data_IF_672328919685
#
_entry.id   IF_672328919685
#
_cell.length_a   1.000
_cell.length_b   1.000
_cell.length_c   1.000
_cell.angle_alpha   90.00
_cell.angle_beta   90.00
_cell.angle_gamma   90.00
#
_symmetry.space_group_name_H-M   'P 1'
#
loop_
_entity.id
_entity.type
_entity.pdbx_description
1 polymer ?
#
# COMPACT_ATOMS: atom_id res chain seq x y z
N UNK A 1 -24.50 -7.64 4.19
CA UNK A 1 -23.11 -7.78 4.69
C UNK A 1 -22.08 -8.37 4.02
N UNK A 2 -21.84 -10.06 3.69
CA UNK A 2 -21.03 -10.74 3.94
C UNK A 2 -20.84 -11.03 2.24
N UNK A 3 -21.68 -10.37 1.05
CA UNK A 3 -20.96 -9.90 -0.30
C UNK A 3 -20.72 -8.54 -0.73
N UNK A 4 -20.84 -7.38 0.18
CA UNK A 4 -20.18 -6.42 0.19
C UNK A 4 -18.74 -6.64 0.53
N UNK A 5 -18.43 -7.61 1.76
CA UNK A 5 -17.29 -8.22 2.60
C UNK A 5 -16.43 -8.75 1.04
N UNK A 6 -17.17 -9.26 0.64
CA UNK A 6 -16.54 -10.43 -0.53
C UNK A 6 -16.21 -9.28 -1.68
N UNK A 7 -17.35 -8.50 -2.30
CA UNK A 7 -16.82 -7.30 -3.07
C UNK A 7 -15.09 -6.56 -3.11
N UNK A 8 -15.32 -5.86 -1.61
CA UNK A 8 -13.68 -5.26 -1.45
C UNK A 8 -12.30 -6.07 -1.27
N UNK A 9 -12.69 -7.48 -0.83
CA UNK A 9 -11.89 -8.30 -0.66
C UNK A 9 -10.97 -8.40 -2.33
N UNK A 10 -12.28 -8.85 -2.91
CA UNK A 10 -11.45 -8.97 -4.56
C UNK A 10 -11.03 -7.65 -5.12
N UNK A 11 -11.80 -6.65 -5.01
CA UNK A 11 -11.30 -5.53 -5.24
C UNK A 11 -10.14 -4.59 -4.68
N UNK A 12 -9.73 -4.76 -3.32
CA UNK A 12 -8.04 -4.83 -3.00
C UNK A 12 -7.04 -5.70 -2.70
N UNK A 13 -7.45 -6.89 -3.71
CA UNK A 13 -6.74 -8.00 -3.37
C UNK A 13 -6.16 -8.29 -1.83
N UNK A 14 -7.30 -8.58 -0.83
CA UNK A 14 -6.95 -8.39 0.34
C UNK A 14 -6.81 -10.16 0.60
N UNK A 15 -5.91 -10.47 1.73
CA UNK A 15 -5.91 -12.20 1.87
C UNK A 15 -6.82 -12.94 2.48
N UNK A 16 -7.56 -12.16 3.76
CA UNK A 16 -8.41 -12.56 4.32
C UNK A 16 -9.36 -11.50 5.13
N UNK A 17 -10.68 -12.23 5.74
CA UNK A 17 -11.63 -10.86 6.33
C UNK A 17 -11.23 -10.22 7.22
N UNK A 18 -9.79 -10.64 8.34
CA UNK A 18 -9.03 -10.02 9.15
C UNK A 18 -8.35 -8.79 8.41
N UNK A 19 -7.93 -8.53 7.60
CA UNK A 19 -7.76 -7.25 6.59
C UNK A 19 -8.65 -6.26 6.87
N UNK A 20 -9.63 -6.81 6.30
CA UNK A 20 -10.68 -5.81 6.42
C UNK A 20 -11.25 -5.50 7.91
N UNK A 21 -11.70 -6.23 8.73
CA UNK A 21 -11.93 -5.82 9.99
C UNK A 21 -10.94 -5.27 11.27
N UNK A 22 -9.62 -5.56 10.42
CA UNK A 22 -8.60 -4.60 11.03
C UNK A 22 -9.01 -2.94 10.69
N UNK A 23 -9.14 -2.28 9.71
CA UNK A 23 -9.87 -1.19 8.82
C UNK A 23 -10.69 -0.79 9.52
N UNK A 24 -11.71 -1.64 9.45
CA UNK A 24 -13.35 -1.18 10.09
C UNK A 24 -13.13 -0.75 11.39
N UNK A 25 -12.01 -1.94 12.39
CA UNK A 25 -11.70 -1.13 13.96
C UNK A 25 -11.20 -0.04 14.33
N UNK A 26 -10.32 0.32 13.05
CA UNK A 26 -9.55 1.54 13.54
C UNK A 26 -10.64 2.74 12.67
N UNK A 27 -11.46 2.71 11.72
CA UNK A 27 -12.43 3.90 11.46
C UNK A 27 -13.39 4.03 12.64
N UNK A 28 -13.80 2.66 13.35
CA UNK A 28 -14.76 3.00 14.46
C UNK A 28 -14.19 3.71 15.53
N UNK A 29 -12.85 3.17 16.06
CA UNK A 29 -12.14 4.47 16.54
C UNK A 29 -11.98 6.03 16.82
N UNK A 30 -11.75 5.95 15.21
CA UNK A 30 -11.55 7.42 14.77
C UNK A 30 -12.83 8.09 14.73
N UNK A 31 -14.16 7.43 14.52
CA UNK A 31 -15.73 7.69 14.46
C UNK A 31 -15.93 7.71 15.81
N UNK A 32 -15.40 7.04 16.92
CA UNK A 32 -15.90 7.11 17.75
C UNK A 32 -15.18 8.61 18.85
N UNK A 33 -13.93 9.14 18.82
CA UNK A 33 -13.01 10.46 19.00
C UNK A 33 -13.76 11.10 18.39
N UNK A 34 -14.21 11.29 16.95
CA UNK A 34 -14.59 12.60 16.32
C UNK A 34 -16.23 12.81 16.92
N UNK A 35 -16.99 11.86 17.30
CA UNK A 35 -18.46 12.07 17.73
C UNK A 35 -18.09 13.01 19.20
N UNK A 36 -17.13 12.03 20.56
CA UNK A 36 -16.97 12.86 21.42
C UNK A 36 -16.29 13.95 20.91
N UNK A 37 -16.00 14.41 20.25
CA UNK A 37 -14.88 15.61 20.24
C UNK A 37 -15.95 17.01 19.88
N UNK A 38 -17.18 16.16 18.92
CA UNK A 38 -18.64 16.66 18.12
C UNK A 38 -19.76 17.26 19.23
N UNK A 39 -19.60 16.60 20.70
CA UNK A 39 -20.27 16.93 21.62
C UNK A 39 -19.74 18.63 22.46
N UNK A 40 -18.52 18.28 22.36
CA UNK A 40 -17.93 19.55 22.97
C UNK A 40 -18.03 21.19 21.99
N UNK A 41 -18.13 21.88 22.74
CA UNK A 41 -18.17 22.87 22.07
C UNK A 41 -17.33 23.68 20.96
N UNK A 42 -17.25 24.50 20.25
CA UNK A 42 -16.72 24.61 19.28
C UNK A 42 -15.07 25.42 19.85
N UNK A 43 -15.28 25.83 20.90
CA UNK A 43 -14.10 27.12 21.19
C UNK A 43 -13.25 25.95 22.75
N UNK A 44 -13.91 24.90 22.68
CA UNK A 44 -13.31 23.55 23.91
C UNK A 44 -11.50 23.79 23.90
N UNK A 45 -10.87 23.57 24.64
CA UNK A 45 -9.25 23.51 24.19
C UNK A 45 -9.07 22.38 24.17
N UNK A 46 -9.85 21.11 24.09
CA UNK A 46 -9.71 20.04 24.14
C UNK A 46 -10.06 19.30 22.88
N UNK A 47 -11.28 20.09 22.37
CA UNK A 47 -11.74 19.74 20.91
C UNK A 47 -10.94 20.22 19.70
N UNK A 48 -10.40 21.48 20.10
CA UNK A 48 -9.27 22.49 19.26
C UNK A 48 -8.61 21.22 18.95
N UNK A 49 -7.32 20.94 20.64
CA UNK A 49 -6.03 20.04 20.26
C UNK A 49 -6.77 18.93 19.83
N UNK A 50 -7.39 18.41 20.07
CA UNK A 50 -7.33 16.99 19.64
C UNK A 50 -7.66 16.51 18.40
N UNK A 51 -9.09 17.69 18.10
CA UNK A 51 -9.27 17.31 16.97
C UNK A 51 -8.79 18.13 15.58
N UNK A 52 -7.65 19.06 16.04
CA UNK A 52 -7.08 19.49 14.83
C UNK A 52 -5.72 18.45 15.14
N UNK A 53 -5.43 17.87 15.59
CA UNK A 53 -4.23 16.42 15.84
C UNK A 53 -5.03 15.25 14.88
N UNK A 54 -6.26 15.24 15.15
CA UNK A 54 -6.84 14.01 14.18
C UNK A 54 -7.09 14.10 12.82
N UNK A 55 -7.81 15.46 12.57
CA UNK A 55 -7.80 15.90 10.76
C UNK A 55 -6.34 16.05 10.57
N UNK A 56 -5.21 16.52 11.07
CA UNK A 56 -3.77 16.15 10.51
C UNK A 56 -3.26 15.09 10.49
N UNK A 57 -3.58 14.62 11.09
CA UNK A 57 -3.05 12.96 11.01
C UNK A 57 -3.88 11.96 9.95
N UNK A 58 -5.15 12.98 9.70
CA UNK A 58 -6.04 11.79 8.48
C UNK A 58 -6.11 12.58 6.93
N UNK A 59 -5.30 13.72 7.10
CA UNK A 59 -4.77 14.46 5.58
C UNK A 59 -3.29 14.49 5.49
N UNK A 60 -2.51 14.01 6.52
CA UNK A 60 -1.06 13.17 6.11
C UNK A 60 -1.28 12.09 5.75
N UNK A 61 -2.20 11.25 5.74
CA UNK A 61 -2.33 10.18 5.34
C UNK A 61 -3.03 10.12 3.89
N UNK A 62 -3.53 10.73 3.84
CA UNK A 62 -4.44 11.18 2.67
C UNK A 62 -5.67 10.35 2.52
N UNK A 63 -6.39 10.39 3.73
CA UNK A 63 -8.00 9.59 3.89
C UNK A 63 -9.24 10.92 3.98
N UNK A 64 -8.69 11.49 4.25
CA UNK A 64 -9.04 13.05 4.03
C UNK A 64 -8.81 14.03 2.78
N UNK A 65 -8.99 14.66 2.01
CA UNK A 65 -8.99 16.39 1.66
C UNK A 65 -8.24 17.24 2.31
N UNK A 66 -7.47 18.43 2.07
CA UNK A 66 -7.52 19.12 2.74
C UNK A 66 -8.68 20.41 2.59
N UNK A 67 -9.43 20.43 1.66
CA UNK A 67 -10.48 21.29 1.73
C UNK A 67 -11.76 20.54 2.42
N UNK A 68 -11.90 19.71 3.05
CA UNK A 68 -12.67 18.68 4.14
C UNK A 68 -11.93 18.64 5.82
N UNK A 69 -11.20 20.01 5.76
CA UNK A 69 -10.69 19.50 7.15
C UNK A 69 -11.46 20.05 8.33
N UNK A 70 -13.17 19.53 8.68
CA UNK A 70 -13.55 19.35 9.61
C UNK A 70 -14.28 18.19 10.24
N UNK A 71 -14.42 18.22 11.55
CA UNK A 71 -14.94 16.85 12.10
C UNK A 71 -15.72 15.90 11.46
N UNK A 72 -17.09 16.66 11.11
CA UNK A 72 -18.21 15.85 10.37
C UNK A 72 -17.56 15.09 9.45
N UNK A 73 -16.56 15.71 8.33
CA UNK A 73 -16.78 15.26 7.53
C UNK A 73 -15.72 13.59 7.49
N UNK A 74 -15.15 13.73 8.97
CA UNK A 74 -14.58 12.34 9.87
C UNK A 74 -15.76 11.09 9.48
N UNK A 75 -17.12 11.60 9.93
CA UNK A 75 -17.97 10.54 10.26
C UNK A 75 -18.20 10.03 8.89
N UNK A 76 -18.28 10.55 8.16
CA UNK A 76 -18.54 9.97 6.64
C UNK A 76 -17.68 9.11 5.54
N UNK A 77 -16.26 9.38 6.51
CA UNK A 77 -15.28 8.28 5.67
C UNK A 77 -16.20 6.88 5.91
N UNK A 78 -15.11 6.16 4.75
CA UNK A 78 -15.78 4.75 4.69
C UNK A 78 -14.50 3.95 4.50
N UNK A 79 -14.84 2.34 3.99
CA UNK A 79 -13.48 1.75 4.51
C UNK A 79 -12.53 1.67 3.41
N UNK A 80 -13.18 2.05 2.31
CA UNK A 80 -12.11 2.10 1.11
C UNK A 80 -11.12 3.17 0.94
N UNK A 81 -11.68 4.60 1.52
CA UNK A 81 -10.59 5.25 1.92
C UNK A 81 -9.55 5.05 2.36
N UNK A 82 -9.34 4.19 3.44
CA UNK A 82 -8.38 3.09 4.02
C UNK A 82 -7.61 2.38 3.15
N UNK A 83 -8.22 1.75 2.58
CA UNK A 83 -7.61 0.63 1.91
C UNK A 83 -6.83 1.11 0.82
N UNK A 84 -7.40 2.30 -0.28
CA UNK A 84 -6.89 3.41 -1.37
C UNK A 84 -5.83 3.75 -0.73
N UNK A 85 -5.36 3.53 0.61
CA UNK A 85 -4.01 4.54 0.63
C UNK A 85 -3.07 3.15 1.24
N UNK A 86 -3.25 1.95 1.04
CA UNK A 86 -2.25 0.62 1.09
C UNK A 86 -1.30 1.18 0.19
N UNK A 87 -0.18 0.66 0.45
CA UNK A 87 1.06 0.29 -0.35
C UNK A 87 0.87 -0.66 -1.16
N UNK A 88 -0.05 -1.71 -1.19
CA UNK A 88 -0.68 -2.49 -2.01
C UNK A 88 -1.48 -1.97 -3.38
N UNK A 89 -2.16 -1.41 -3.13
CA UNK A 89 -3.38 -0.09 -3.40
C UNK A 89 -2.63 0.62 -4.63
N UNK A 90 -1.38 1.41 -4.35
CA UNK A 90 -0.79 2.65 -4.22
C UNK A 90 0.59 2.29 -5.60
N UNK A 91 0.65 1.26 -5.57
CA UNK A 91 1.81 0.56 -6.62
C UNK A 91 0.75 -0.21 -7.72
N UNK A 92 -0.09 -0.69 -7.25
CA UNK A 92 -1.31 -0.92 -8.77
C UNK A 92 -1.85 0.24 -9.03
N UNK A 93 -2.07 1.41 -8.59
CA UNK A 93 -2.69 2.71 -9.43
C UNK A 93 -1.50 3.43 -10.07
N UNK A 94 -0.22 3.56 -9.37
CA UNK A 94 0.95 4.33 -10.27
C UNK A 94 1.32 2.98 -11.30
N UNK A 95 0.81 1.90 -11.46
CA UNK A 95 1.23 1.11 -12.90
C UNK A 95 2.38 0.24 -13.09
N UNK A 96 3.11 0.39 -11.82
CA UNK A 96 4.39 -0.53 -11.06
C UNK A 96 4.10 -2.12 -11.30
N UNK A 97 2.65 -2.35 -10.81
CA UNK A 97 1.76 -3.65 -11.23
C UNK A 97 0.80 -3.94 -11.95
N UNK A 98 1.04 -5.07 -13.03
CA UNK A 98 -0.37 -5.21 -13.56
C UNK A 98 -1.38 -5.82 -13.04
N UNK A 99 -1.36 -6.03 -11.74
CA UNK A 99 -2.37 -6.16 -11.02
C UNK A 99 -2.54 -6.41 -9.30
N UNK A 100 -3.64 -6.27 -8.48
CA UNK A 100 -3.60 -5.62 -7.54
C UNK A 100 -2.59 -7.21 -6.58
N UNK A 101 -3.00 -8.59 -7.31
CA UNK A 101 -2.06 -9.36 -6.66
C UNK A 101 -1.15 -9.55 -7.20
N UNK A 102 -0.50 -8.98 -8.06
CA UNK A 102 0.91 -8.76 -8.88
C UNK A 102 2.01 -7.70 -7.30
N UNK A 103 0.84 -6.57 -7.82
CA UNK A 103 1.62 -5.84 -7.03
C UNK A 103 1.70 -6.32 -5.18
N UNK A 104 1.04 -6.90 -4.37
CA UNK A 104 1.29 -7.97 -3.06
C UNK A 104 2.51 -9.03 -3.48
N UNK A 105 2.95 -9.51 -4.53
CA UNK A 105 3.90 -10.40 -4.45
C UNK A 105 5.08 -9.59 -4.30
N UNK A 106 5.39 -8.22 -5.75
CA UNK A 106 6.41 -7.73 -5.72
C UNK A 106 7.19 -7.03 -4.34
N UNK A 107 5.97 -6.54 -3.54
CA UNK A 107 6.26 -5.85 -2.12
C UNK A 107 6.89 -6.88 -1.11
N UNK A 108 6.06 -8.42 -1.23
CA UNK A 108 6.73 -9.20 -0.45
C UNK A 108 7.70 -9.79 -0.71
N UNK A 109 7.99 -9.97 -2.17
CA UNK A 109 9.57 -10.11 -2.62
C UNK A 109 10.78 -9.13 -2.31
N UNK A 110 10.04 -7.87 -1.90
CA UNK A 110 11.29 -6.42 -1.49
C UNK A 110 12.21 -5.91 -2.79
N UNK A 111 10.93 -6.40 -3.90
CA UNK A 111 11.03 -5.32 -5.08
C UNK A 111 10.84 -3.50 -4.91
N UNK A 112 9.78 -3.54 -4.15
CA UNK A 112 9.53 -2.16 -4.03
C UNK A 112 10.10 -1.38 -2.74
N UNK A 113 10.09 -0.06 -3.04
CA UNK A 113 10.77 0.68 -2.58
C UNK A 113 9.99 1.90 -2.04
N UNK A 114 10.14 2.17 -0.95
CA UNK A 114 9.17 3.81 -0.14
C UNK A 114 10.20 4.96 -0.08
N UNK A 115 10.84 6.10 -0.66
CA UNK A 115 12.14 6.62 -0.33
C UNK A 115 13.29 6.33 -0.86
N UNK A 116 14.32 5.61 0.37
CA UNK A 116 15.18 4.74 0.31
C UNK A 116 14.92 3.68 0.85
N UNK A 117 14.26 3.25 1.47
CA UNK A 117 13.72 1.80 2.29
C UNK A 117 13.01 1.08 1.20
N UNK A 118 13.50 -0.29 1.74
CA UNK A 118 12.57 -1.42 0.57
C UNK A 118 11.08 -2.07 2.13
N UNK A 119 10.60 -1.75 1.54
CA UNK A 119 8.90 -2.04 2.36
C UNK A 119 8.29 -3.28 1.76
N UNK A 120 8.12 -4.54 2.62
CA UNK A 120 7.77 -5.58 2.51
C UNK A 120 6.74 -6.20 2.81
N UNK A 121 5.69 -4.72 3.38
CA UNK A 121 4.75 -4.70 4.41
C UNK A 121 3.26 -4.33 2.95
N UNK A 122 2.67 -5.33 2.41
CA UNK A 122 1.45 -4.61 1.78
C UNK A 122 0.42 -3.86 2.22
N UNK A 123 0.32 -3.62 3.49
CA UNK A 123 -0.46 -2.89 4.43
C UNK A 123 -0.10 -1.88 5.41
N UNK A 124 0.75 -1.16 4.40
CA UNK A 124 1.86 -0.11 4.97
C UNK A 124 1.33 1.29 4.20
N UNK A 125 0.41 1.87 5.26
CA UNK A 125 -0.12 2.66 4.47
C UNK A 125 0.59 4.04 4.20
N UNK A 126 0.58 4.49 2.85
CA UNK A 126 1.92 5.84 2.41
C UNK A 126 1.31 6.71 2.47
N UNK A 127 1.76 7.72 3.02
CA UNK A 127 1.43 9.06 3.10
C UNK A 127 1.69 10.07 1.98
N UNK A 128 0.99 11.33 2.21
CA UNK A 128 1.02 11.55 0.63
C UNK A 128 2.81 12.19 -0.06
N UNK A 129 3.42 12.94 1.11
CA UNK A 129 4.42 13.20 0.84
C UNK A 129 5.11 11.89 0.18
N UNK A 130 5.09 10.85 0.52
CA UNK A 130 6.12 9.38 0.22
C UNK A 130 5.26 9.05 -0.62
N UNK A 131 4.37 9.16 -1.55
CA UNK A 131 3.70 8.49 -2.14
C UNK A 131 4.26 8.71 -3.61
N UNK A 132 5.07 10.20 -4.33
CA UNK A 132 5.70 10.40 -5.30
C UNK A 132 7.01 9.63 -5.43
N UNK A 133 7.44 8.83 -4.22
CA UNK A 133 8.92 7.94 -3.92
C UNK A 133 8.54 7.04 -3.75
N UNK A 134 7.80 6.02 -4.49
CA UNK A 134 7.53 4.71 -4.67
C UNK A 134 8.12 4.34 -5.85
N UNK A 135 8.84 3.47 -5.80
CA UNK A 135 9.89 3.07 -7.13
C UNK A 135 9.95 1.71 -7.20
N UNK A 136 10.84 1.15 -7.93
CA UNK A 136 11.56 -0.23 -7.73
C UNK A 136 12.63 -0.04 -6.65
N UNK A 137 13.05 -0.86 -6.11
CA UNK A 137 14.33 -0.67 -5.62
C UNK A 137 15.62 -1.21 -6.61
N UNK A 138 16.74 -0.64 -6.12
CA UNK A 138 17.74 -0.51 -6.73
C UNK A 138 18.53 -1.71 -6.73
N UNK A 139 18.31 -2.25 -5.87
CA UNK A 139 18.71 -4.13 -5.61
C UNK A 139 17.94 -4.95 -6.42
N UNK A 140 16.49 -4.36 -6.71
CA UNK A 140 15.60 -5.12 -7.75
C UNK A 140 16.19 -5.89 -8.70
N UNK A 141 16.16 -7.24 -9.42
CA UNK A 141 15.89 -7.16 -10.88
C UNK A 141 15.33 -6.22 -11.73
N UNK A 142 13.77 -5.75 -10.85
CA UNK A 142 12.94 -4.77 -12.26
C UNK A 142 14.20 -3.08 -11.84
N UNK A 143 14.66 -2.84 -10.97
CA UNK A 143 14.96 -1.66 -10.79
C UNK A 143 16.95 -1.49 -11.16
N UNK A 144 17.08 -2.24 -12.39
CA UNK A 144 18.80 -2.21 -12.37
C UNK A 144 19.54 -2.88 -11.76
N UNK A 145 19.13 -3.72 -10.87
CA UNK A 145 19.68 -4.51 -9.82
C UNK A 145 20.23 -6.07 -10.40
N UNK A 146 21.22 -6.54 -9.68
CA UNK A 146 21.86 -8.14 -10.97
C UNK A 146 20.55 -9.07 -11.09
N UNK A 147 20.35 -9.77 -11.78
CA UNK A 147 19.43 -10.92 -12.02
C UNK A 147 19.48 -11.70 -11.46
N UNK A 148 18.14 -11.80 -10.77
CA UNK A 148 17.96 -13.05 -9.96
C UNK A 148 18.45 -14.45 -9.99
N UNK A 149 18.02 -15.43 -8.80
CA UNK A 149 19.43 -16.92 -9.30
C UNK A 149 18.68 -17.84 -10.28
N UNK A 150 17.34 -17.62 -10.67
CA UNK A 150 16.65 -18.49 -11.81
C UNK A 150 17.08 -17.95 -13.07
N UNK A 151 17.26 -16.73 -13.30
CA UNK A 151 17.32 -15.99 -14.40
C UNK A 151 19.30 -16.23 -14.76
N UNK A 152 19.76 -16.30 -13.82
CA UNK A 152 20.94 -16.58 -13.93
C UNK A 152 21.57 -17.96 -14.08
N UNK A 153 20.60 -18.94 -13.60
CA UNK A 153 21.01 -20.25 -13.56
C UNK A 153 20.85 -20.62 -15.33
N UNK A 154 19.84 -20.09 -15.39
CA UNK A 154 19.16 -20.50 -16.97
C UNK A 154 20.03 -19.76 -18.35
N UNK A 155 20.96 -18.78 -17.42
CA UNK A 155 21.43 -17.90 -18.75
C UNK A 155 23.11 -19.22 -18.72
N UNK A 156 23.67 -19.11 -17.81
CA UNK A 156 24.50 -20.60 -17.19
C UNK A 156 24.17 -21.51 -18.18
N UNK A 157 23.19 -22.01 -18.01
CA UNK A 157 22.58 -23.00 -19.03
C UNK A 157 22.86 -23.08 -20.57
N UNK A 158 22.39 -22.22 -21.13
CA UNK A 158 22.27 -21.58 -22.55
C UNK A 158 23.52 -21.83 -22.98
N UNK A 159 24.56 -20.84 -22.15
CA UNK A 159 26.31 -20.50 -22.33
C UNK A 159 26.72 -22.09 -22.68
N UNK A 160 26.55 -23.13 -21.43
CA UNK A 160 26.89 -24.54 -21.39
C UNK A 160 26.39 -25.41 -22.78
N UNK A 161 25.28 -24.48 -23.40
CA UNK A 161 24.60 -25.60 -24.40
C UNK A 161 25.30 -24.95 -25.71
N UNK A 162 25.87 -24.37 -25.76
CA UNK A 162 26.47 -23.84 -26.97
C UNK A 162 27.87 -24.05 -27.23
N UNK A 163 28.66 -24.66 -26.42
CA UNK A 163 29.65 -25.20 -26.38
C UNK A 163 30.20 -27.02 -27.01
N UNK A 164 29.33 -27.60 -27.33
CA UNK A 164 28.88 -29.31 -27.89
C UNK A 164 28.81 -29.32 -28.92
N UNK A 165 28.64 -28.77 -29.79
CA UNK A 165 28.45 -28.94 -31.24
C UNK A 165 29.40 -28.57 -32.22
N UNK A 166 30.64 -28.27 -32.04
CA UNK A 166 31.45 -28.28 -33.09
C UNK A 166 32.63 -28.48 -32.94
N UNK A 167 32.71 -30.52 -31.95
CA UNK A 167 33.60 -31.22 -32.24
C UNK A 167 33.22 -32.42 -32.91
N UNK A 168 33.32 -32.83 -33.81
CA UNK A 168 32.85 -34.18 -34.99
C UNK A 168 32.75 -34.02 -35.91
N UNK A 169 33.36 -33.02 -37.09
CA UNK A 169 33.65 -33.34 -38.35
C UNK A 169 35.28 -32.96 -38.64
N UNK A 170 35.77 -34.29 -38.51
CA UNK A 170 37.29 -34.25 -39.47
C UNK A 170 37.70 -35.88 -39.18
#
# INVERSE_FOLDING_TARGET
RFNKEKKIIGEYGLRNKREVWRVKYALAKIRKAARELLTLEEKDEKRLFQGNALLRRLVRIGVLDESRMKLDYVLGLKIEDFLERRLQTQVFKLGLAKSIHHARVLIRQRHIRVRKQVVNIPSFVVRLDSQKHIDFSLKSPFGGGRPGRVKRKNMKKNQGGSGGAEEEED
#
